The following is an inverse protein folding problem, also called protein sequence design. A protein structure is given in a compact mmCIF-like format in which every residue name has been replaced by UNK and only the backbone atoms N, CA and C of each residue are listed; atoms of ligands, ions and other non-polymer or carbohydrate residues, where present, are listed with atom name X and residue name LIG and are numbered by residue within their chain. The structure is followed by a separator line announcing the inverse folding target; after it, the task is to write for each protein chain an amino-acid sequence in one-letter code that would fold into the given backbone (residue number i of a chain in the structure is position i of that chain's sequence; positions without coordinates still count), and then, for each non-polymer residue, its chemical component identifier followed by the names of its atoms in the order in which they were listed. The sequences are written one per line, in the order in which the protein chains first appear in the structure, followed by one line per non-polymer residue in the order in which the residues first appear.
data_IF_148831974576
#
_entry.id   IF_148831974576
#
_cell.length_a   1.000
_cell.length_b   1.000
_cell.length_c   1.000
_cell.angle_alpha   90.00
_cell.angle_beta   90.00
_cell.angle_gamma   90.00
#
_symmetry.space_group_name_H-M   'P 1'
#
loop_
_entity.id
_entity.type
_entity.pdbx_description
1 polymer ?
#
# COMPACT_ATOMS: atom_id res chain seq x y z
N UNK A 1 52.63 51.64 -31.36
CA UNK A 1 53.18 49.88 -30.57
C UNK A 1 53.61 50.79 -29.05
N UNK A 2 52.69 51.06 -28.10
CA UNK A 2 53.03 50.86 -27.14
C UNK A 2 51.88 50.42 -25.95
N UNK A 3 51.89 49.53 -24.80
CA UNK A 3 51.71 48.40 -25.18
C UNK A 3 50.03 48.77 -23.49
N UNK A 4 49.32 47.88 -23.60
CA UNK A 4 48.46 48.41 -22.86
C UNK A 4 48.45 46.77 -21.51
N UNK A 5 49.42 47.43 -20.87
CA UNK A 5 49.56 46.20 -20.26
C UNK A 5 48.71 46.43 -18.60
N UNK A 6 46.69 45.94 -18.94
CA UNK A 6 46.62 45.53 -18.04
C UNK A 6 47.14 44.56 -17.26
N UNK A 7 47.27 45.05 -15.89
CA UNK A 7 47.84 44.35 -14.81
C UNK A 7 46.89 43.08 -14.53
N UNK A 8 47.35 41.63 -14.74
CA UNK A 8 46.21 40.74 -14.59
C UNK A 8 45.66 40.82 -13.60
N UNK A 9 46.13 41.12 -12.52
CA UNK A 9 45.92 41.69 -11.15
C UNK A 9 44.75 41.88 -10.71
N UNK A 10 44.28 43.37 -11.25
CA UNK A 10 43.28 44.39 -11.51
C UNK A 10 42.00 43.70 -12.43
N UNK A 11 42.15 42.68 -13.45
CA UNK A 11 41.45 41.94 -13.75
C UNK A 11 40.53 40.45 -13.37
N UNK A 12 41.31 40.03 -12.37
CA UNK A 12 41.46 38.54 -11.24
C UNK A 12 40.50 39.05 -10.55
N UNK A 13 40.92 40.29 -9.75
CA UNK A 13 39.97 41.27 -8.85
C UNK A 13 38.94 41.78 -9.41
N UNK A 14 38.27 42.24 -10.38
CA UNK A 14 37.32 42.82 -11.05
C UNK A 14 36.04 41.55 -11.41
N UNK A 15 36.69 40.24 -11.88
CA UNK A 15 35.95 39.15 -12.02
C UNK A 15 35.79 38.11 -10.77
N UNK A 16 36.43 38.41 -9.48
CA UNK A 16 35.96 38.19 -8.39
C UNK A 16 35.01 38.99 -7.39
N UNK A 17 34.61 39.87 -7.68
CA UNK A 17 33.68 41.16 -7.24
C UNK A 17 32.33 40.92 -7.97
N UNK A 18 32.23 40.09 -9.37
CA UNK A 18 31.12 40.08 -10.14
C UNK A 18 30.64 38.58 -9.80
N UNK A 19 31.41 38.08 -9.56
CA UNK A 19 31.46 36.38 -9.07
C UNK A 19 30.26 36.35 -7.90
N UNK A 20 30.87 37.55 -6.51
CA UNK A 20 29.75 37.52 -5.59
C UNK A 20 28.66 38.02 -5.25
N UNK A 21 28.60 38.72 -6.30
CA UNK A 21 27.35 39.84 -6.37
C UNK A 21 25.89 38.62 -7.28
N UNK A 22 26.24 37.91 -7.85
CA UNK A 22 25.51 37.05 -8.08
C UNK A 22 24.42 35.74 -7.63
N UNK A 23 25.12 35.52 -6.51
CA UNK A 23 24.44 34.72 -5.35
C UNK A 23 23.50 35.49 -4.71
N UNK A 24 22.46 36.15 -5.31
CA UNK A 24 21.34 36.44 -4.41
C UNK A 24 20.14 35.58 -4.72
N UNK A 25 20.15 34.61 -4.05
CA UNK A 25 19.25 33.20 -3.95
C UNK A 25 18.14 34.18 -3.14
N UNK A 26 17.36 34.71 -4.68
CA UNK A 26 15.93 34.75 -4.02
C UNK A 26 15.46 33.62 -3.17
N UNK A 27 15.16 33.84 -1.77
CA UNK A 27 14.16 32.48 -1.66
C UNK A 27 12.82 32.63 -2.14
N UNK A 28 12.72 31.69 -3.28
CA UNK A 28 11.66 31.40 -4.02
C UNK A 28 10.61 30.95 -2.79
N UNK A 29 9.79 31.51 -1.99
CA UNK A 29 9.04 31.33 -1.40
C UNK A 29 8.00 29.96 -2.10
N UNK A 30 8.42 28.63 -2.10
CA UNK A 30 8.03 27.44 -2.45
C UNK A 30 6.77 27.95 -1.26
N UNK A 31 5.54 28.38 -1.43
CA UNK A 31 4.24 27.31 -1.14
C UNK A 31 4.70 25.98 -1.42
N UNK A 32 4.88 25.03 -1.18
CA UNK A 32 4.79 23.38 -0.86
C UNK A 32 3.17 23.60 -0.92
N UNK A 33 2.24 23.67 -1.80
CA UNK A 33 0.93 23.03 -1.25
C UNK A 33 1.07 21.83 -0.85
N UNK A 34 0.78 22.10 0.79
CA UNK A 34 0.85 21.16 1.62
C UNK A 34 -0.88 20.84 0.64
N UNK A 35 -0.52 19.89 0.32
CA UNK A 35 -1.51 18.49 -0.36
C UNK A 35 -1.61 17.69 0.72
N UNK A 36 -2.90 18.19 1.38
CA UNK A 36 -3.27 17.60 2.62
C UNK A 36 -3.72 16.37 2.13
N UNK A 37 -2.71 15.41 1.74
CA UNK A 37 -3.32 14.19 0.82
C UNK A 37 -4.02 13.23 1.97
N UNK A 38 -5.56 13.77 1.58
CA UNK A 38 -6.34 12.99 2.37
C UNK A 38 -6.29 11.55 2.48
N UNK A 39 -6.13 11.03 3.96
CA UNK A 39 -6.19 9.56 3.42
C UNK A 39 -7.47 8.60 3.29
N UNK A 40 -7.28 8.22 2.15
CA UNK A 40 -8.16 7.23 1.49
C UNK A 40 -8.85 6.44 2.14
N UNK A 41 -10.08 5.94 1.92
CA UNK A 41 -11.03 5.06 2.72
C UNK A 41 -10.78 3.85 2.17
N UNK A 42 -10.76 2.94 2.80
CA UNK A 42 -10.35 1.28 2.42
C UNK A 42 -11.56 0.21 2.49
N UNK A 43 -12.23 -0.38 1.77
CA UNK A 43 -13.21 -1.20 1.31
C UNK A 43 -12.81 -2.26 0.81
N UNK A 44 -12.86 -3.13 1.94
CA UNK A 44 -12.36 -4.77 1.36
C UNK A 44 -13.27 -5.64 1.60
N UNK A 45 -13.81 -6.65 0.41
CA UNK A 45 -15.13 -7.29 0.13
C UNK A 45 -14.42 -8.55 -0.63
N UNK A 46 -14.28 -9.58 0.02
CA UNK A 46 -14.20 -10.80 -0.27
C UNK A 46 -15.49 -11.86 0.79
N UNK A 47 -15.64 -12.30 -0.83
CA UNK A 47 -16.92 -13.29 -0.58
C UNK A 47 -16.15 -14.95 -0.16
N UNK A 48 -16.33 -16.11 0.50
CA UNK A 48 -16.15 -17.28 1.27
C UNK A 48 -16.40 -18.07 -0.42
N UNK A 49 -15.58 -18.96 -0.80
CA UNK A 49 -15.68 -19.96 -1.89
C UNK A 49 -16.03 -19.28 -3.29
N UNK A 50 -15.58 -18.48 -3.64
CA UNK A 50 -15.49 -17.98 -4.71
C UNK A 50 -14.82 -18.17 -5.71
N UNK A 51 -14.56 -19.05 -6.49
CA UNK A 51 -13.61 -19.19 -8.00
C UNK A 51 -13.28 -18.32 -8.70
N UNK A 52 -12.33 -17.77 -9.27
CA UNK A 52 -11.90 -16.98 -10.72
C UNK A 52 -12.55 -17.69 -11.40
N UNK A 53 -12.72 -18.70 -12.10
CA UNK A 53 -14.15 -18.84 -13.13
C UNK A 53 -15.11 -18.81 -12.63
N UNK A 54 -15.87 -18.18 -11.46
CA UNK A 54 -17.47 -17.76 -11.36
C UNK A 54 -17.54 -15.95 -11.57
N UNK A 55 -16.58 -15.67 -11.97
CA UNK A 55 -16.36 -14.31 -12.38
C UNK A 55 -16.80 -14.25 -13.99
N UNK A 56 -17.78 -13.74 -14.56
CA UNK A 56 -18.15 -13.28 -16.11
C UNK A 56 -16.89 -12.59 -16.85
N UNK A 57 -16.69 -11.96 -16.28
CA UNK A 57 -15.67 -11.14 -17.16
C UNK A 57 -14.35 -12.40 -17.44
N UNK A 58 -13.78 -13.06 -16.80
CA UNK A 58 -13.18 -14.57 -17.28
C UNK A 58 -13.63 -15.40 -17.95
N UNK A 59 -15.02 -15.13 -18.14
CA UNK A 59 -15.64 -16.23 -19.50
C UNK A 59 -15.42 -17.45 -19.18
N UNK A 60 -14.98 -18.20 -18.26
CA UNK A 60 -15.09 -19.83 -18.14
C UNK A 60 -16.05 -20.44 -17.43
N UNK A 61 -17.42 -19.95 -16.25
CA UNK A 61 -18.56 -20.06 -15.59
C UNK A 61 -19.53 -19.42 -16.36
N UNK A 62 -20.78 -20.35 -17.04
CA UNK A 62 -21.66 -19.26 -17.45
C UNK A 62 -22.47 -18.53 -16.54
N UNK A 63 -21.97 -17.69 -15.39
CA UNK A 63 -22.58 -16.72 -13.98
C UNK A 63 -22.84 -14.99 -14.54
N UNK A 64 -23.51 -14.58 -13.92
CA UNK A 64 -23.99 -13.37 -14.30
C UNK A 64 -23.28 -12.48 -13.19
N UNK A 65 -22.43 -11.54 -13.53
CA UNK A 65 -21.46 -10.81 -12.19
C UNK A 65 -21.57 -9.16 -12.33
N UNK A 66 -22.88 -8.23 -13.09
CA UNK A 66 -22.85 -7.44 -13.57
C UNK A 66 -21.96 -6.16 -12.45
N UNK A 67 -22.32 -6.32 -11.31
CA UNK A 67 -21.37 -5.06 -10.34
C UNK A 67 -19.93 -5.66 -10.65
N UNK A 68 -18.96 -6.60 -10.94
CA UNK A 68 -18.19 -7.23 -10.57
C UNK A 68 -17.32 -6.84 -11.79
N UNK A 69 -18.12 -7.16 -12.87
CA UNK A 69 -17.33 -6.72 -14.12
C UNK A 69 -17.39 -5.11 -14.34
N UNK A 70 -18.04 -4.58 -14.22
CA UNK A 70 -17.86 -3.21 -13.71
C UNK A 70 -17.22 -2.34 -12.77
N UNK A 71 -16.45 -2.99 -11.84
CA UNK A 71 -15.34 -3.01 -10.95
C UNK A 71 -13.84 -3.01 -11.76
N UNK A 72 -14.14 -4.45 -12.25
CA UNK A 72 -13.21 -4.92 -13.54
C UNK A 72 -12.48 -4.18 -14.44
N UNK A 73 -13.81 -2.94 -15.18
CA UNK A 73 -13.24 -2.44 -16.14
C UNK A 73 -13.03 -1.27 -15.64
N UNK A 74 -12.95 -0.84 -14.23
CA UNK A 74 -12.84 0.71 -13.48
C UNK A 74 -11.31 0.51 -12.66
N UNK A 75 -10.63 -0.82 -12.32
CA UNK A 75 -9.79 -0.81 -11.72
C UNK A 75 -8.91 -1.99 -12.52
N UNK A 76 -7.97 -2.71 -11.49
CA UNK A 76 -6.96 -3.35 -12.14
C UNK A 76 -7.56 -5.09 -11.48
N UNK A 77 -7.43 -6.06 -12.17
CA UNK A 77 -7.71 -7.14 -12.36
C UNK A 77 -6.50 -7.79 -12.33
N UNK A 78 -6.25 -9.20 -11.07
CA UNK A 78 -5.21 -10.23 -10.75
C UNK A 78 -5.82 -11.06 -11.40
N UNK A 79 -5.34 -11.72 -12.50
CA UNK A 79 -5.82 -13.08 -13.68
C UNK A 79 -5.25 -13.93 -12.74
N UNK A 80 -4.35 -14.09 -11.85
CA UNK A 80 -3.13 -15.21 -11.53
C UNK A 80 -2.82 -14.76 -10.07
N UNK A 81 -4.16 -14.51 -9.63
CA UNK A 81 -3.93 -14.38 -7.89
C UNK A 81 -4.88 -15.53 -7.20
N UNK A 82 -3.83 -15.89 -6.15
CA UNK A 82 -4.33 -17.30 -5.88
C UNK A 82 -4.18 -17.22 -4.06
N UNK A 83 -4.78 -18.12 -3.53
CA UNK A 83 -4.49 -18.57 -1.94
C UNK A 83 -4.03 -19.44 -1.67
N UNK A 84 -2.80 -19.16 -1.10
CA UNK A 84 -1.68 -20.08 -0.95
C UNK A 84 -1.81 -21.79 -0.16
N UNK A 85 -3.02 -20.85 1.13
CA UNK A 85 -3.57 -22.03 1.86
C UNK A 85 -4.85 -22.09 1.49
N UNK A 86 -5.73 -22.84 0.39
CA UNK A 86 -6.91 -22.49 0.41
C UNK A 86 -8.04 -23.47 0.94
N UNK A 87 -8.18 -22.78 2.42
CA UNK A 87 -8.76 -22.98 3.67
C UNK A 87 -9.46 -21.87 4.31
N UNK A 88 -10.13 -21.99 5.03
CA UNK A 88 -11.14 -20.61 5.30
C UNK A 88 -10.24 -19.78 6.79
N UNK A 89 -10.16 -20.54 7.92
CA UNK A 89 -9.76 -19.51 8.84
C UNK A 89 -8.04 -19.93 8.59
N UNK A 90 -7.13 -20.46 7.88
CA UNK A 90 -5.19 -20.12 7.32
C UNK A 90 -6.03 -19.61 6.57
N UNK A 91 -6.28 -19.05 5.15
CA UNK A 91 -6.27 -17.98 4.20
C UNK A 91 -6.90 -16.43 4.91
N UNK A 92 -7.68 -16.39 5.59
CA UNK A 92 -7.85 -15.33 6.63
C UNK A 92 -7.01 -14.86 7.42
N UNK A 93 -5.98 -15.70 8.54
CA UNK A 93 -4.98 -15.67 9.64
C UNK A 93 -4.06 -14.82 9.17
N UNK A 94 -3.82 -15.05 7.24
CA UNK A 94 -2.06 -14.51 6.30
C UNK A 94 -3.00 -13.02 5.98
N UNK A 95 -4.63 -13.41 5.74
CA UNK A 95 -4.74 -11.77 5.33
C UNK A 95 -4.46 -10.99 6.27
N UNK A 96 -5.07 -11.84 7.82
CA UNK A 96 -4.62 -10.08 8.46
C UNK A 96 -3.59 -9.81 9.29
N UNK A 97 -2.75 -10.80 9.35
CA UNK A 97 -1.32 -11.08 9.70
C UNK A 97 -0.06 -10.59 8.79
N UNK A 98 -0.45 -10.58 7.60
CA UNK A 98 0.71 -11.15 6.11
C UNK A 98 1.77 -12.10 6.50
N UNK A 99 1.13 -12.69 7.51
CA UNK A 99 2.62 -13.90 7.88
C UNK A 99 1.36 -15.14 7.28
N UNK A 100 2.42 -15.98 6.78
CA UNK A 100 2.34 -17.48 6.02
C UNK A 100 2.16 -18.72 7.56
N UNK A 101 0.68 -19.44 7.28
CA UNK A 101 0.24 -19.82 8.54
C UNK A 101 1.58 -20.47 9.93
N UNK A 102 2.26 -20.96 9.20
CA UNK A 102 3.62 -21.45 10.61
C UNK A 102 3.88 -20.50 11.19
N UNK A 103 3.71 -19.01 11.25
CA UNK A 103 4.18 -17.97 11.31
C UNK A 103 3.13 -17.40 12.46
N UNK A 104 1.47 -17.43 11.65
CA UNK A 104 0.68 -17.11 12.71
C UNK A 104 -0.38 -18.05 13.13
N UNK A 105 0.13 -19.61 13.53
CA UNK A 105 -0.21 -20.33 14.28
C UNK A 105 -1.72 -21.12 13.37
N UNK A 106 -2.50 -20.64 12.69
CA UNK A 106 -3.83 -20.99 12.48
C UNK A 106 -3.62 -21.72 10.89
N UNK A 107 -2.87 -23.34 11.31
CA UNK A 107 -2.78 -24.06 10.07
C UNK A 107 -4.22 -25.08 10.11
N UNK A 108 -5.44 -25.06 10.68
CA UNK A 108 -7.12 -25.54 10.14
C UNK A 108 -7.83 -24.94 10.32
N UNK A 109 -9.24 -25.20 10.31
CA UNK A 109 -10.33 -24.42 10.42
C UNK A 109 -10.15 -24.26 11.83
N UNK A 110 -10.60 -23.15 12.32
CA UNK A 110 -11.09 -23.04 13.43
C UNK A 110 -12.31 -23.55 14.04
N UNK A 111 -11.89 -24.69 14.53
CA UNK A 111 -13.13 -25.53 15.37
C UNK A 111 -12.79 -25.60 17.05
N UNK A 112 -14.02 -26.41 17.42
CA UNK A 112 -14.38 -26.44 19.15
C UNK A 112 -12.81 -27.10 19.65
N UNK A 113 -12.07 -27.61 19.20
CA UNK A 113 -10.47 -28.37 19.36
C UNK A 113 -9.31 -27.42 19.23
N UNK A 114 -9.95 -26.02 18.70
CA UNK A 114 -8.63 -24.86 18.40
C UNK A 114 -7.38 -24.56 19.23
N UNK A 115 -8.13 -24.59 20.26
CA UNK A 115 -7.48 -24.15 21.29
C UNK A 115 -6.55 -25.05 21.83
N UNK A 116 -6.59 -26.33 22.10
CA UNK A 116 -6.35 -27.83 22.46
C UNK A 116 -4.78 -27.99 21.57
N UNK A 117 -5.02 -27.35 20.51
CA UNK A 117 -3.59 -27.63 19.15
C UNK A 117 -3.35 -26.41 18.79
N UNK A 118 -3.38 -25.15 19.63
CA UNK A 118 -2.80 -23.94 19.40
C UNK A 118 -3.50 -23.38 18.04
N UNK A 119 -4.60 -23.64 17.56
CA UNK A 119 -4.59 -23.88 16.13
C UNK A 119 -5.72 -22.12 16.09
N UNK A 120 -4.97 -20.64 16.74
CA UNK A 120 -5.72 -19.72 16.91
C UNK A 120 -4.91 -18.51 16.20
N UNK A 121 -5.64 -17.40 15.74
CA UNK A 121 -4.97 -15.81 15.71
C UNK A 121 -4.91 -15.83 17.40
N UNK A 122 -3.44 -15.63 17.15
CA UNK A 122 -2.83 -14.72 18.33
C UNK A 122 -3.16 -13.70 19.15
N UNK A 123 -3.21 -13.21 20.17
CA UNK A 123 -3.71 -11.79 20.63
C UNK A 123 -2.32 -10.54 20.52
N UNK A 124 -1.41 -11.49 20.23
CA UNK A 124 0.13 -10.38 20.45
C UNK A 124 0.44 -10.12 18.57
N UNK A 125 -0.34 -10.81 17.89
CA UNK A 125 -0.45 -10.80 16.49
C UNK A 125 -0.88 -9.22 15.56
N UNK A 126 -0.29 -8.44 15.08
CA UNK A 126 -0.26 -7.05 14.71
C UNK A 126 -1.36 -7.24 13.39
N UNK A 127 -2.56 -7.24 12.99
CA UNK A 127 -3.45 -6.93 12.01
C UNK A 127 -3.17 -5.45 11.48
N UNK A 128 -3.27 -6.02 9.91
CA UNK A 128 -3.41 -4.60 9.11
C UNK A 128 -4.58 -3.75 9.35
N UNK A 129 -6.01 -4.20 10.02
CA UNK A 129 -6.74 -3.64 10.95
C UNK A 129 -6.25 -2.52 12.01
N UNK A 130 -4.91 -3.25 12.58
CA UNK A 130 -4.48 -2.67 14.01
C UNK A 130 -3.69 -1.61 13.58
N UNK A 131 -3.15 -1.71 12.28
CA UNK A 131 -2.05 -0.78 11.38
C UNK A 131 -3.26 0.40 10.98
N UNK A 132 -3.99 0.34 10.32
CA UNK A 132 -5.28 1.52 10.31
C UNK A 132 -5.13 1.94 11.20
N UNK A 133 -6.28 1.67 12.13
CA UNK A 133 -6.66 2.50 13.33
C UNK A 133 -5.62 2.82 14.08
N UNK A 134 -4.28 2.25 14.47
CA UNK A 134 -3.13 2.99 15.40
C UNK A 134 -2.54 4.21 14.25
N UNK A 135 -3.04 4.39 13.24
CA UNK A 135 -2.79 5.50 12.28
C UNK A 135 -4.20 6.71 11.70
N UNK A 136 -4.94 6.03 12.92
CA UNK A 136 -6.31 7.16 12.37
C UNK A 136 -6.93 7.05 11.42
N UNK A 137 -7.14 5.72 11.72
CA UNK A 137 -8.89 5.17 10.71
C UNK A 137 -9.79 4.90 11.52
N UNK A 138 -11.21 4.85 11.18
CA UNK A 138 -12.00 4.03 11.92
C UNK A 138 -11.88 2.70 11.28
N UNK A 139 -12.31 2.04 11.81
CA UNK A 139 -12.59 0.79 11.09
C UNK A 139 -13.69 -0.13 11.80
N UNK A 140 -14.48 -0.79 10.94
CA UNK A 140 -15.19 -1.75 10.72
C UNK A 140 -15.49 -2.73 10.26
N UNK A 141 -16.02 -4.33 10.92
CA UNK A 141 -15.94 -5.13 10.29
C UNK A 141 -17.80 -6.54 9.99
N UNK A 142 -17.95 -6.51 9.11
CA UNK A 142 -18.96 -7.19 8.97
C UNK A 142 -19.00 -8.50 8.06
N UNK A 143 -19.49 -9.35 9.04
CA UNK A 143 -19.42 -10.92 7.97
C UNK A 143 -18.90 -12.07 8.84
N UNK A 144 -18.10 -13.32 8.04
CA UNK A 144 -17.53 -14.18 8.54
C UNK A 144 -16.01 -13.80 9.27
N UNK A 145 -16.04 -14.22 10.99
CA UNK A 145 -14.73 -13.93 11.16
C UNK A 145 -13.71 -15.26 11.09
N UNK A 146 -14.00 -16.16 11.56
CA UNK A 146 -13.87 -17.17 11.88
C UNK A 146 -12.35 -17.54 11.99
N UNK A 147 -11.91 -16.96 12.72
CA UNK A 147 -10.25 -16.80 13.32
C UNK A 147 -10.61 -17.32 14.73
#
# INVERSE_FOLDING_TARGET
MDVYRIRFGNLVLAISMVLLASCKDNPKENKATESTSEKPNLLYIFPDQLRNAAIAINGEDPVYTPNLDQLAKEGIVLTNAIANFPLCSPSRAMLMTGKVPYNNSVLTNANSKRYEFDNSWQRDDVSFSDVLVKNGYDAGYVGKLHL
#
